data_IF_434681098894
#
_entry.id   IF_434681098894
#
_cell.length_a   1.000
_cell.length_b   1.000
_cell.length_c   1.000
_cell.angle_alpha   90.00
_cell.angle_beta   90.00
_cell.angle_gamma   90.00
#
_symmetry.space_group_name_H-M   'P 1'
#
loop_
_entity.id
_entity.type
_entity.pdbx_description
1 polymer ?
#
# COMPACT_ATOMS: atom_id res chain seq x y z
N UNK A 1 -2.24 52.33 27.43
CA UNK A 1 -1.85 51.81 26.29
C UNK A 1 -1.26 50.61 26.80
N UNK A 2 -1.82 49.36 26.77
CA UNK A 2 -1.48 48.17 26.62
C UNK A 2 -0.69 47.69 25.24
N UNK A 3 0.47 47.23 25.49
CA UNK A 3 0.67 46.87 24.10
C UNK A 3 1.03 45.16 24.56
N UNK A 4 0.20 44.27 23.25
CA UNK A 4 -0.02 43.08 23.84
C UNK A 4 1.03 42.04 23.07
N UNK A 5 1.69 41.54 23.71
CA UNK A 5 2.86 40.85 22.99
C UNK A 5 1.86 39.34 22.64
N UNK A 6 1.95 39.21 21.18
CA UNK A 6 1.22 38.18 20.47
C UNK A 6 2.60 37.28 20.09
N UNK A 7 2.63 36.22 21.17
CA UNK A 7 3.43 35.17 21.17
C UNK A 7 2.84 33.63 19.95
N UNK A 8 3.49 34.44 18.84
CA UNK A 8 2.81 33.48 17.86
C UNK A 8 3.97 31.88 18.11
N UNK A 9 3.16 30.95 18.66
CA UNK A 9 3.52 29.79 18.58
C UNK A 9 3.74 29.04 17.04
N UNK A 10 4.50 29.50 16.06
CA UNK A 10 4.62 28.57 15.07
C UNK A 10 4.37 26.74 15.21
N UNK A 11 2.94 26.41 15.61
CA UNK A 11 3.15 24.63 15.04
C UNK A 11 4.30 24.40 14.28
N UNK A 12 4.85 23.51 14.22
CA UNK A 12 5.87 22.69 13.19
C UNK A 12 4.92 21.88 12.93
N UNK A 13 3.75 22.13 12.07
CA UNK A 13 2.87 20.92 10.93
C UNK A 13 4.53 20.50 10.09
N UNK A 14 4.60 19.51 11.10
CA UNK A 14 5.91 18.47 9.96
C UNK A 14 5.16 17.69 9.29
N UNK A 15 5.00 18.40 8.18
CA UNK A 15 4.54 16.90 6.90
C UNK A 15 5.48 16.06 6.98
N UNK A 16 4.82 14.44 7.02
CA UNK A 16 5.46 13.36 6.80
C UNK A 16 5.77 13.35 5.65
N UNK A 17 6.91 13.89 5.53
CA UNK A 17 7.69 13.97 4.02
C UNK A 17 7.73 12.80 3.96
N UNK A 18 7.40 11.87 3.26
CA UNK A 18 7.58 9.74 2.97
C UNK A 18 9.02 10.31 1.95
N UNK A 19 10.37 9.84 2.34
CA UNK A 19 11.13 10.19 1.57
C UNK A 19 11.30 8.98 0.28
N UNK A 20 11.49 9.38 -1.15
CA UNK A 20 11.13 9.06 -2.01
C UNK A 20 12.72 7.59 -2.08
N UNK A 21 12.18 6.61 -2.64
CA UNK A 21 13.79 5.92 -3.04
C UNK A 21 14.00 6.28 -4.21
N UNK A 22 15.52 5.65 -4.97
CA UNK A 22 15.94 6.01 -6.41
C UNK A 22 14.80 4.99 -6.96
N UNK A 23 14.62 5.61 -8.61
CA UNK A 23 14.71 5.06 -9.49
C UNK A 23 14.96 4.01 -9.86
N UNK A 24 14.58 2.58 -9.40
CA UNK A 24 14.99 1.10 -10.09
C UNK A 24 14.97 0.44 -11.36
N UNK A 25 15.45 0.45 -12.05
CA UNK A 25 14.96 -0.68 -13.57
C UNK A 25 14.35 -2.16 -13.39
N UNK A 26 13.24 -2.14 -13.71
CA UNK A 26 12.99 -3.34 -14.05
C UNK A 26 12.72 -3.75 -15.63
N UNK A 27 12.58 -5.33 -15.48
CA UNK A 27 12.58 -5.88 -16.88
C UNK A 27 11.07 -5.32 -17.45
N UNK A 28 10.22 -4.88 -16.87
CA UNK A 28 8.86 -4.47 -16.98
C UNK A 28 8.63 -2.27 -17.31
N UNK A 29 9.84 -1.45 -16.80
CA UNK A 29 9.73 -0.49 -16.77
C UNK A 29 10.60 0.10 -15.17
N UNK A 30 10.24 1.29 -15.12
CA UNK A 30 11.31 2.50 -13.88
C UNK A 30 10.12 2.01 -12.87
N UNK A 31 10.92 2.10 -12.00
CA UNK A 31 9.82 2.12 -10.39
C UNK A 31 10.28 2.84 -9.59
N UNK A 32 9.47 3.41 -8.60
CA UNK A 32 10.11 4.35 -7.46
C UNK A 32 9.10 4.19 -6.41
N UNK A 33 9.26 3.93 -5.51
CA UNK A 33 9.15 3.53 -4.16
C UNK A 33 9.02 4.69 -2.48
N UNK A 34 9.03 4.48 -1.59
CA UNK A 34 9.70 5.05 -0.47
C UNK A 34 9.92 4.42 0.66
N UNK A 35 10.90 5.26 1.20
CA UNK A 35 11.28 4.70 2.70
C UNK A 35 10.27 4.73 3.80
N UNK A 36 10.11 3.83 4.42
CA UNK A 36 9.12 3.60 5.97
C UNK A 36 9.94 3.67 7.09
N UNK A 37 10.01 4.12 7.76
CA UNK A 37 10.70 3.46 9.17
C UNK A 37 9.89 2.72 10.28
N UNK A 38 11.18 1.69 10.55
CA UNK A 38 10.90 0.39 11.04
C UNK A 38 10.52 0.99 13.17
N UNK A 39 9.57 1.38 13.31
CA UNK A 39 9.29 1.85 15.03
C UNK A 39 10.21 0.91 16.13
N UNK A 40 10.62 1.55 16.32
CA UNK A 40 11.83 0.86 18.09
C UNK A 40 12.81 -0.04 17.15
N UNK A 41 13.07 0.13 15.79
CA UNK A 41 14.57 -0.59 15.57
C UNK A 41 15.27 0.81 15.15
N UNK A 42 15.20 1.87 14.69
CA UNK A 42 16.16 2.75 13.72
C UNK A 42 16.40 2.15 12.51
N UNK A 43 15.68 1.50 12.22
CA UNK A 43 15.50 1.16 10.58
C UNK A 43 14.53 1.42 9.66
N UNK A 44 15.12 1.66 8.09
CA UNK A 44 14.21 1.46 7.30
C UNK A 44 13.83 0.83 6.41
N UNK A 45 13.24 0.57 5.80
CA UNK A 45 12.40 -0.31 4.59
C UNK A 45 12.21 0.60 2.98
N UNK A 46 12.54 0.29 2.13
CA UNK A 46 12.42 0.48 0.82
C UNK A 46 10.59 0.13 0.67
N UNK A 47 10.15 0.88 0.36
CA UNK A 47 9.15 0.21 0.18
C UNK A 47 8.33 0.20 -1.17
N UNK A 48 7.56 -0.33 -2.07
CA UNK A 48 7.40 0.39 -3.28
C UNK A 48 5.69 -0.72 -3.28
N UNK A 49 4.36 -0.37 -3.51
CA UNK A 49 2.90 -0.50 -3.36
C UNK A 49 2.63 -0.41 -4.45
N UNK A 50 1.42 -1.89 -5.51
CA UNK A 50 0.97 -1.53 -5.80
C UNK A 50 1.74 -1.68 -7.41
N UNK A 51 2.90 -2.51 -7.41
CA UNK A 51 3.24 -3.26 -8.38
C UNK A 51 2.91 -4.20 -9.38
N UNK A 52 2.13 -3.77 -10.57
CA UNK A 52 1.62 -4.80 -11.45
C UNK A 52 2.65 -5.83 -12.05
N UNK A 53 2.15 -7.04 -11.54
CA UNK A 53 3.41 -8.35 -12.10
C UNK A 53 2.66 -8.96 -13.38
N UNK A 54 1.05 -8.83 -13.72
CA UNK A 54 0.50 -9.56 -15.15
C UNK A 54 -0.54 -8.73 -15.67
N UNK A 55 -0.94 -8.68 -16.91
CA UNK A 55 -2.17 -8.31 -17.55
C UNK A 55 -3.40 -8.52 -16.21
N UNK A 56 -4.31 -7.54 -16.17
CA UNK A 56 -5.16 -7.30 -16.19
C UNK A 56 -6.56 -9.03 -16.60
N UNK A 57 -7.15 -9.46 -15.32
CA UNK A 57 -7.70 -11.01 -15.83
C UNK A 57 -9.08 -10.09 -16.29
N UNK A 58 -9.53 -9.49 -16.83
CA UNK A 58 -10.51 -8.71 -16.83
C UNK A 58 -11.22 -9.21 -18.56
N UNK A 59 -12.52 -8.92 -18.95
CA UNK A 59 -13.17 -9.24 -20.46
C UNK A 59 -12.75 -10.74 -21.09
N UNK A 60 -12.15 -10.62 -22.06
CA UNK A 60 -11.92 -11.88 -22.65
C UNK A 60 -10.78 -12.37 -22.03
N UNK A 61 -9.96 -11.99 -21.03
CA UNK A 61 -8.80 -12.83 -20.05
C UNK A 61 -9.68 -13.70 -18.68
N UNK A 62 -10.83 -13.13 -18.65
CA UNK A 62 -11.09 -13.64 -17.45
C UNK A 62 -11.26 -15.09 -17.83
N UNK A 63 -10.78 -15.67 -16.17
CA UNK A 63 -10.78 -17.22 -16.33
C UNK A 63 -9.89 -17.92 -16.87
N UNK A 64 -9.09 -17.35 -17.84
CA UNK A 64 -8.06 -17.47 -18.20
C UNK A 64 -6.49 -17.40 -17.50
N UNK A 65 -5.64 -18.06 -18.14
CA UNK A 65 -4.28 -18.15 -17.70
C UNK A 65 -3.79 -16.85 -17.05
N UNK A 66 -2.76 -16.60 -16.28
CA UNK A 66 -1.91 -14.94 -16.59
C UNK A 66 -1.48 -14.71 -17.50
N UNK A 67 -1.08 -13.37 -18.19
CA UNK A 67 -0.32 -13.31 -19.08
C UNK A 67 0.78 -12.02 -18.74
N UNK A 68 2.08 -12.36 -19.10
CA UNK A 68 3.36 -11.39 -18.98
C UNK A 68 2.59 -9.44 -19.48
N UNK A 69 3.25 -9.15 -18.93
CA UNK A 69 2.64 -7.61 -18.77
C UNK A 69 3.52 -6.93 -19.69
N UNK A 70 2.88 -6.19 -20.13
CA UNK A 70 3.55 -5.06 -21.31
C UNK A 70 4.59 -3.68 -20.20
N UNK A 71 5.63 -3.58 -21.05
CA UNK A 71 6.58 -2.92 -20.51
C UNK A 71 5.48 -1.50 -20.55
N UNK A 72 5.79 -0.73 -19.21
CA UNK A 72 5.38 0.73 -19.07
C UNK A 72 6.25 1.78 -19.52
N UNK A 73 5.53 2.90 -19.87
CA UNK A 73 6.86 4.16 -20.28
C UNK A 73 6.54 4.94 -19.22
N UNK A 74 8.38 5.83 -19.11
CA UNK A 74 7.69 6.10 -17.95
C UNK A 74 8.26 5.58 -16.27
N UNK A 75 8.52 6.85 -15.54
CA UNK A 75 8.49 5.85 -13.52
C UNK A 75 7.32 5.58 -13.04
N UNK A 76 7.14 4.09 -12.98
CA UNK A 76 5.84 3.94 -12.20
C UNK A 76 5.92 4.50 -11.18
N UNK A 77 4.74 5.16 -10.18
CA UNK A 77 5.13 5.40 -8.62
C UNK A 77 3.95 3.99 -7.31
N UNK A 78 5.21 3.92 -7.07
CA UNK A 78 4.73 2.37 -6.11
C UNK A 78 4.47 2.97 -4.74
N UNK A 79 3.60 3.93 -4.80
CA UNK A 79 3.01 4.49 -3.40
C UNK A 79 2.25 3.97 -2.69
N UNK A 80 0.95 3.46 -3.35
CA UNK A 80 -0.24 2.66 -3.07
C UNK A 80 -0.87 1.95 -3.00
N UNK A 81 -1.26 1.46 -2.46
CA UNK A 81 -2.11 -0.28 -2.54
C UNK A 81 -2.45 -0.30 -3.83
N UNK A 82 -2.52 -1.81 -4.25
CA UNK A 82 -3.48 -2.09 -5.84
C UNK A 82 -4.89 -2.39 -4.98
N UNK A 83 -5.61 -2.33 -5.72
CA UNK A 83 -7.08 -3.33 -5.05
C UNK A 83 -7.10 -4.24 -4.61
N UNK A 84 -7.87 -4.70 -4.04
CA UNK A 84 -8.18 -6.45 -3.32
C UNK A 84 -9.16 -6.85 -4.77
N UNK A 85 -8.97 -7.59 -4.58
CA UNK A 85 -9.56 -8.75 -5.90
C UNK A 85 -11.09 -8.88 -5.55
N UNK A 86 -12.13 -9.36 -6.19
CA UNK A 86 -13.54 -9.51 -6.07
C UNK A 86 -13.40 -10.36 -4.83
N UNK A 87 -14.06 -10.28 -3.67
CA UNK A 87 -13.96 -11.25 -2.33
C UNK A 87 -15.76 -10.47 -1.85
N UNK A 88 -16.53 -11.25 -1.43
CA UNK A 88 -17.55 -11.26 -0.33
C UNK A 88 -17.01 -11.40 0.81
N UNK A 89 -17.29 -9.84 1.12
CA UNK A 89 -16.75 -9.90 2.94
C UNK A 89 -17.77 -9.86 3.80
N UNK A 90 -17.59 -10.55 4.98
CA UNK A 90 -18.63 -10.78 6.14
C UNK A 90 -18.99 -9.33 6.23
N UNK A 91 -20.30 -9.24 6.94
CA UNK A 91 -20.81 -8.37 7.79
C UNK A 91 -19.99 -8.20 9.20
N UNK A 92 -20.03 -7.45 9.41
CA UNK A 92 -18.95 -7.22 10.95
C UNK A 92 -19.86 -5.77 11.40
N UNK A 93 -20.77 -5.25 10.75
CA UNK A 93 -21.89 -4.11 11.69
C UNK A 93 -22.75 -4.65 12.46
N UNK A 94 -23.24 -5.74 12.83
CA UNK A 94 -23.87 -6.27 14.18
C UNK A 94 -22.22 -7.52 14.46
N UNK A 95 -21.66 -7.04 15.97
CA UNK A 95 -20.64 -7.56 16.17
C UNK A 95 -21.08 -8.75 16.97
N UNK A 96 -22.46 -8.81 17.42
CA UNK A 96 -23.27 -9.86 18.07
C UNK A 96 -23.27 -11.32 17.43
N UNK A 97 -24.25 -10.90 16.23
CA UNK A 97 -24.62 -11.34 15.42
C UNK A 97 -22.87 -12.21 14.17
N UNK A 98 -21.97 -11.25 14.12
CA UNK A 98 -20.67 -11.89 13.83
C UNK A 98 -20.35 -12.95 14.71
N UNK A 99 -20.20 -12.84 16.09
CA UNK A 99 -19.55 -13.92 17.28
C UNK A 99 -20.22 -14.87 16.75
N UNK A 100 -21.50 -15.23 16.67
CA UNK A 100 -22.02 -16.54 16.29
C UNK A 100 -21.04 -17.40 15.36
N UNK A 101 -20.73 -17.01 14.58
CA UNK A 101 -20.10 -17.54 13.32
C UNK A 101 -18.83 -17.39 12.69
N UNK A 102 -18.11 -16.47 13.78
CA UNK A 102 -17.02 -16.19 14.10
C UNK A 102 -15.90 -16.33 15.39
N UNK A 103 -15.01 -16.52 15.72
CA UNK A 103 -14.34 -15.87 16.78
C UNK A 103 -13.86 -14.41 16.95
N UNK A 104 -14.03 -14.13 18.25
CA UNK A 104 -13.19 -12.53 18.54
C UNK A 104 -11.99 -12.28 18.04
N UNK A 105 -10.94 -13.05 17.88
CA UNK A 105 -9.59 -12.99 17.02
C UNK A 105 -9.96 -12.73 15.42
N UNK A 106 -10.97 -13.72 15.01
CA UNK A 106 -11.14 -12.98 13.23
C UNK A 106 -11.70 -11.63 13.27
N UNK A 107 -12.65 -12.19 14.17
CA UNK A 107 -13.39 -10.27 13.91
C UNK A 107 -13.15 -9.35 14.44
N UNK A 108 -11.80 -9.29 14.89
CA UNK A 108 -10.56 -7.99 14.86
C UNK A 108 -10.02 -8.02 14.13
N UNK A 109 -9.50 -9.47 13.46
CA UNK A 109 -8.45 -9.25 12.64
C UNK A 109 -9.29 -8.56 10.95
N UNK A 110 -10.34 -8.63 10.77
CA UNK A 110 -11.31 -8.59 9.63
C UNK A 110 -11.39 -6.74 10.08
N UNK A 111 -12.06 -6.74 10.60
CA UNK A 111 -12.00 -4.89 11.18
C UNK A 111 -10.64 -4.20 11.01
N UNK A 112 -9.79 -4.69 11.33
CA UNK A 112 -8.61 -4.05 11.12
C UNK A 112 -8.16 -3.91 9.48
N UNK A 113 -8.25 -5.24 8.64
CA UNK A 113 -8.05 -5.17 7.57
C UNK A 113 -9.04 -4.67 6.49
N UNK A 114 -10.80 -4.35 7.04
CA UNK A 114 -11.98 -4.47 6.19
C UNK A 114 -10.92 -2.91 5.52
N UNK A 115 -10.45 -1.41 5.68
CA UNK A 115 -10.67 -1.21 4.97
C UNK A 115 -9.46 -0.66 3.48
N UNK A 116 -8.59 -1.53 4.02
CA UNK A 116 -7.71 -1.91 2.93
C UNK A 116 -8.79 -3.19 1.42
N UNK A 117 -10.00 -3.70 2.02
CA UNK A 117 -10.48 -4.83 1.63
C UNK A 117 -11.77 -4.70 0.78
N UNK A 118 -11.97 -3.15 1.27
CA UNK A 118 -13.30 -2.47 0.89
C UNK A 118 -13.38 -2.08 -0.73
N UNK A 119 -12.18 -1.28 -1.68
CA UNK A 119 -11.97 -1.15 -2.20
C UNK A 119 -11.31 -2.33 -3.37
N UNK A 120 -12.10 -3.22 -4.30
CA UNK A 120 -12.01 -4.16 -5.29
C UNK A 120 -12.26 -3.78 -6.19
N UNK A 121 -11.37 -4.80 -7.26
CA UNK A 121 -11.49 -4.99 -8.58
C UNK A 121 -10.89 -5.80 -9.16
N UNK A 122 -11.47 -6.28 -10.60
CA UNK A 122 -11.17 -7.63 -11.17
C UNK A 122 -9.32 -7.30 -12.03
N UNK A 123 -9.28 -6.13 -11.97
CA UNK A 123 -7.63 -5.66 -12.47
C UNK A 123 -7.49 -5.73 -10.51
N UNK A 124 -6.79 -6.61 -10.54
CA UNK A 124 -6.19 -6.75 -8.67
C UNK A 124 -4.80 -7.19 -8.55
N UNK A 125 -3.76 -7.38 -9.99
CA UNK A 125 -2.62 -8.61 -10.41
C UNK A 125 -1.69 -7.36 -9.82
N UNK A 126 -1.31 -7.37 -8.60
CA UNK A 126 -0.39 -5.96 -7.61
C UNK A 126 0.26 -7.19 -6.91
N UNK A 127 1.53 -6.74 -7.07
CA UNK A 127 2.54 -7.15 -5.47
C UNK A 127 2.76 -5.96 -4.64
N UNK A 128 3.67 -5.85 -3.66
CA UNK A 128 3.95 -5.12 -2.69
C UNK A 128 5.33 -5.66 -2.29
N UNK A 129 6.74 -4.94 -2.41
CA UNK A 129 7.58 -5.18 -2.34
C UNK A 129 8.05 -4.72 -0.49
N UNK A 130 8.93 -4.97 0.26
CA UNK A 130 9.53 -4.23 1.42
C UNK A 130 11.56 -4.54 0.92
N UNK A 131 12.07 -3.67 1.15
CA UNK A 131 13.35 -4.60 0.75
C UNK A 131 14.09 -3.12 2.04
N UNK A 132 14.71 -4.40 2.61
CA UNK A 132 15.55 -3.74 4.07
C UNK A 132 16.29 -3.04 3.61
N UNK A 133 16.67 -1.55 4.02
CA UNK A 133 17.91 -0.37 3.38
C UNK A 133 18.92 -1.30 3.86
N UNK A 134 20.08 -1.76 3.47
CA UNK A 134 21.13 -2.24 3.99
C UNK A 134 22.18 -1.02 3.27
N UNK A 135 21.91 0.10 2.77
CA UNK A 135 22.58 0.60 2.01
C UNK A 135 23.30 0.08 0.36
N UNK A 136 22.77 -0.90 0.12
CA UNK A 136 23.58 -1.31 -1.32
C UNK A 136 22.08 -1.10 -2.31
N UNK A 137 22.70 -1.34 -3.73
CA UNK A 137 21.69 -0.65 -4.55
C UNK A 137 20.53 -1.89 -4.26
N UNK A 138 19.18 -1.81 -4.44
CA UNK A 138 18.14 -2.28 -4.70
C UNK A 138 18.15 -2.88 -6.09
N UNK A 139 18.18 -4.13 -6.12
CA UNK A 139 18.15 -4.76 -8.04
C UNK A 139 16.48 -5.90 -7.45
N UNK A 140 15.67 -5.33 -8.14
CA UNK A 140 14.14 -6.25 -8.22
C UNK A 140 13.84 -6.74 -9.90
#
# INVERSE_FOLDING_TARGET
MACSLMLFLAGLNRSEQTEKTSTISTKYGQLRGFYRPVAGYGLRVATYLGVPYATPPVGANRFSPTRTLSQWVGVHEALNFGPACPQRLPDTSNETAALTHMSRGRLQTLKRNLPALKRQSEDCLYLNLYVPDEGKDIIV
#
